data_IF_321731626694
#
_entry.id   IF_321731626694
#
_cell.length_a   1.000
_cell.length_b   1.000
_cell.length_c   1.000
_cell.angle_alpha   90.00
_cell.angle_beta   90.00
_cell.angle_gamma   90.00
#
_symmetry.space_group_name_H-M   'P 1'
#
loop_
_entity.id
_entity.type
_entity.pdbx_description
1 polymer ?
#
# COMPACT_ATOMS: atom_id res chain seq x y z
N UNK A 1 -22.12 26.91 -7.42
CA UNK A 1 -21.68 27.85 -6.37
C UNK A 1 -21.06 28.88 -6.89
N UNK A 2 -21.03 30.19 -6.76
CA UNK A 2 -20.40 31.36 -7.33
C UNK A 2 -18.60 31.60 -6.87
N UNK A 3 -17.79 31.38 -8.17
CA UNK A 3 -16.54 31.70 -7.93
C UNK A 3 -16.20 32.38 -7.31
N UNK A 4 -15.41 32.96 -5.82
CA UNK A 4 -15.04 34.28 -5.70
C UNK A 4 -13.77 34.33 -6.46
N UNK A 5 -13.01 36.18 -6.88
CA UNK A 5 -12.15 36.10 -7.53
C UNK A 5 -10.86 35.34 -6.68
N UNK A 6 -10.26 34.45 -7.28
CA UNK A 6 -9.48 33.76 -6.62
C UNK A 6 -7.72 34.32 -7.15
N UNK A 7 -6.46 34.63 -6.72
CA UNK A 7 -5.38 34.90 -7.35
C UNK A 7 -4.71 33.62 -7.04
N UNK A 8 -3.96 32.83 -7.95
CA UNK A 8 -3.18 31.71 -7.73
C UNK A 8 -1.87 32.36 -7.55
N UNK A 9 -1.39 31.84 -6.47
CA UNK A 9 0.22 32.32 -5.72
C UNK A 9 0.57 30.49 -5.85
N UNK A 10 2.24 30.32 -5.52
CA UNK A 10 2.31 29.49 -5.54
C UNK A 10 3.60 29.78 -4.12
N UNK A 11 3.28 29.63 -2.75
CA UNK A 11 4.47 29.65 -1.59
C UNK A 11 4.12 28.89 -0.48
N UNK A 12 4.84 29.14 0.85
CA UNK A 12 4.51 29.20 2.23
C UNK A 12 4.32 30.14 3.06
N UNK A 13 3.31 30.11 3.75
CA UNK A 13 3.23 30.97 5.40
C UNK A 13 3.45 30.15 6.16
N UNK A 14 3.87 31.04 7.21
CA UNK A 14 3.80 30.25 8.73
C UNK A 14 2.97 31.08 9.39
N UNK A 15 2.46 30.20 10.21
CA UNK A 15 1.13 30.52 11.06
C UNK A 15 1.64 31.44 12.35
N UNK A 16 0.98 32.64 12.92
CA UNK A 16 1.92 33.41 14.00
C UNK A 16 0.63 32.86 14.98
N UNK A 17 -0.23 32.58 15.41
CA UNK A 17 -1.54 32.35 16.01
C UNK A 17 -1.97 30.85 15.97
N UNK A 18 -3.18 30.43 17.08
CA UNK A 18 -3.68 28.93 16.98
C UNK A 18 -4.35 29.66 15.56
N UNK A 19 -4.71 28.82 14.94
CA UNK A 19 -5.89 29.21 13.75
C UNK A 19 -6.72 27.89 13.51
N UNK A 20 -7.83 27.97 12.44
CA UNK A 20 -9.04 27.08 11.92
C UNK A 20 -8.26 26.88 10.61
N UNK A 21 -7.88 25.54 10.32
CA UNK A 21 -7.93 25.49 8.32
C UNK A 21 -9.12 24.55 7.93
N UNK A 22 -9.94 25.74 7.69
CA UNK A 22 -11.79 25.50 6.93
C UNK A 22 -11.79 24.71 5.86
N UNK A 23 -12.69 24.01 6.18
CA UNK A 23 -13.26 23.41 4.81
C UNK A 23 -14.09 23.79 3.83
N UNK A 24 -13.84 24.13 2.57
CA UNK A 24 -15.49 24.46 1.46
C UNK A 24 -15.19 25.61 1.22
N UNK A 25 -15.11 26.69 2.03
CA UNK A 25 -15.14 28.16 1.88
C UNK A 25 -14.20 28.65 2.79
N UNK A 26 -14.02 30.07 2.19
CA UNK A 26 -13.32 31.26 3.16
C UNK A 26 -14.20 32.15 4.29
N UNK A 27 -14.66 31.69 5.16
CA UNK A 27 -15.56 31.92 5.58
C UNK A 27 -15.31 30.71 7.79
N UNK A 28 -15.74 31.79 8.63
CA UNK A 28 -15.59 31.43 10.11
C UNK A 28 -16.89 30.25 10.07
N UNK A 29 -18.30 30.58 9.54
CA UNK A 29 -18.85 29.40 9.08
C UNK A 29 -18.39 28.11 8.50
N UNK A 30 -17.77 27.28 7.81
CA UNK A 30 -17.17 26.54 7.28
C UNK A 30 -16.56 25.93 8.02
N UNK A 31 -16.35 24.28 8.16
CA UNK A 31 -16.58 23.58 8.62
C UNK A 31 -15.08 23.63 9.17
N UNK A 32 -14.37 23.70 10.33
CA UNK A 32 -12.98 23.26 11.04
C UNK A 32 -12.56 21.51 10.54
N UNK A 33 -11.82 21.84 9.53
CA UNK A 33 -11.08 20.89 9.06
C UNK A 33 -10.19 20.21 10.01
N UNK A 34 -9.20 21.39 10.59
CA UNK A 34 -8.07 21.23 11.86
C UNK A 34 -8.25 22.39 12.36
N UNK A 35 -7.40 22.32 13.93
CA UNK A 35 -6.63 23.23 14.23
C UNK A 35 -5.48 23.52 13.61
N UNK A 36 -4.74 24.91 13.53
CA UNK A 36 -3.27 24.96 13.31
C UNK A 36 -2.64 25.10 14.29
N UNK A 37 -1.53 24.93 15.40
CA UNK A 37 -0.70 26.00 16.07
C UNK A 37 0.22 26.65 15.38
N UNK A 38 0.52 27.84 16.34
CA UNK A 38 1.26 28.94 15.54
C UNK A 38 2.61 28.13 15.80
N UNK A 39 3.78 28.73 14.62
CA UNK A 39 4.65 28.49 14.09
C UNK A 39 4.96 27.26 12.93
N UNK A 40 3.29 26.89 12.74
CA UNK A 40 3.36 25.82 12.00
C UNK A 40 3.64 26.20 10.18
N UNK A 41 4.59 25.44 9.54
CA UNK A 41 4.11 26.58 7.99
C UNK A 41 3.16 25.12 7.12
N UNK A 42 2.49 26.34 6.19
CA UNK A 42 1.70 25.84 5.51
C UNK A 42 1.92 26.23 4.13
N UNK A 43 1.81 25.33 2.98
CA UNK A 43 1.82 25.54 1.81
C UNK A 43 0.56 25.94 1.19
N UNK A 44 0.69 27.31 0.53
CA UNK A 44 -0.55 28.39 -0.28
C UNK A 44 -0.46 28.00 -2.24
N UNK A 45 -1.92 28.03 -2.41
CA UNK A 45 -1.80 28.03 -3.93
C UNK A 45 -2.97 28.82 -4.11
N UNK A 46 -3.51 29.92 -3.78
CA UNK A 46 -4.48 31.00 -4.14
C UNK A 46 -4.47 31.93 -2.84
N UNK A 47 -4.56 33.29 -2.99
CA UNK A 47 -4.99 34.23 -1.82
C UNK A 47 -6.76 34.39 -2.72
N UNK A 48 -7.35 34.07 -1.15
CA UNK A 48 -9.02 34.59 -1.49
C UNK A 48 -10.10 35.81 -1.08
N UNK A 49 -10.45 36.33 -1.41
CA UNK A 49 -11.77 37.44 -0.38
C UNK A 49 -12.54 37.23 -0.42
N UNK A 50 -12.40 36.33 1.41
CA UNK A 50 -13.60 35.70 2.01
C UNK A 50 -14.42 36.70 2.93
N UNK A 51 -14.89 36.03 4.23
CA UNK A 51 -15.37 36.87 5.50
C UNK A 51 -14.47 37.44 5.79
N UNK A 52 -15.07 39.02 6.45
CA UNK A 52 -13.87 39.60 7.27
C UNK A 52 -13.79 39.21 8.09
N UNK A 53 -12.20 38.86 8.32
CA UNK A 53 -12.26 38.40 10.04
C UNK A 53 -11.00 40.00 10.77
N UNK A 54 -11.29 40.32 11.74
CA UNK A 54 -10.72 41.33 12.43
C UNK A 54 -10.28 42.51 11.17
N UNK A 55 -11.19 42.92 10.28
CA UNK A 55 -10.83 43.87 9.11
C UNK A 55 -10.33 43.36 7.86
N UNK A 56 -9.67 42.19 7.87
CA UNK A 56 -8.81 41.39 6.94
C UNK A 56 -9.79 40.36 6.04
N UNK A 57 -10.35 40.44 5.00
CA UNK A 57 -11.23 39.73 3.99
C UNK A 57 -10.15 39.20 3.43
N UNK A 58 -8.96 38.79 3.60
CA UNK A 58 -8.28 37.80 2.53
C UNK A 58 -7.82 36.34 3.47
N UNK A 59 -7.94 35.34 2.54
CA UNK A 59 -7.49 34.00 2.67
C UNK A 59 -6.74 33.26 2.05
N UNK A 60 -6.02 32.64 2.71
CA UNK A 60 -4.93 31.59 1.97
C UNK A 60 -5.67 30.50 1.67
N UNK A 61 -5.73 29.65 0.38
CA UNK A 61 -6.47 28.31 0.21
C UNK A 61 -4.74 27.44 0.15
N UNK A 62 -5.28 26.23 0.47
CA UNK A 62 -3.82 25.82 0.87
C UNK A 62 -3.88 24.47 -0.31
N UNK A 63 -2.95 23.88 -0.66
CA UNK A 63 -3.27 22.38 -1.62
C UNK A 63 -3.74 21.51 -1.54
N UNK A 64 -4.20 21.29 0.14
CA UNK A 64 -5.59 20.44 0.58
C UNK A 64 -6.57 21.07 0.24
N UNK A 65 -6.94 22.22 -0.47
CA UNK A 65 -7.97 22.61 -0.77
C UNK A 65 -8.79 23.07 0.25
N UNK A 66 -8.51 23.50 1.33
CA UNK A 66 -8.57 24.68 2.54
C UNK A 66 -7.84 26.06 3.19
N UNK A 67 -9.32 25.80 3.88
CA UNK A 67 -9.03 27.80 3.48
C UNK A 67 -8.58 28.35 5.51
N UNK A 68 -7.46 29.04 5.01
CA UNK A 68 -6.99 29.86 6.52
C UNK A 68 -6.67 30.85 6.45
N UNK A 69 -7.29 31.94 7.55
CA UNK A 69 -7.56 33.44 7.58
C UNK A 69 -6.24 33.76 7.22
N UNK A 70 -5.71 34.66 6.32
CA UNK A 70 -4.43 35.64 5.91
C UNK A 70 -3.65 36.01 7.39
N UNK A 71 -4.70 37.03 8.13
CA UNK A 71 -4.38 37.72 8.99
C UNK A 71 -3.35 36.93 10.36
N UNK A 72 -3.84 35.45 10.37
CA UNK A 72 -3.16 35.03 11.67
C UNK A 72 -1.87 34.08 10.76
N UNK A 73 -1.70 34.22 9.94
CA UNK A 73 0.12 34.13 8.92
C UNK A 73 0.76 35.08 8.92
N UNK A 74 2.33 34.71 9.32
CA UNK A 74 2.99 35.56 8.48
C UNK A 74 3.08 35.85 7.23
N UNK A 75 4.49 36.72 6.72
CA UNK A 75 4.34 36.65 5.37
C UNK A 75 4.85 35.43 4.56
N UNK A 76 4.27 35.75 2.96
CA UNK A 76 4.08 34.89 2.44
C UNK A 76 5.69 34.66 1.44
N UNK A 77 6.25 33.22 1.54
CA UNK A 77 7.78 33.28 0.94
C UNK A 77 7.22 32.54 -0.30
N UNK A 78 7.21 32.81 -1.71
CA UNK A 78 6.80 32.47 -2.70
C UNK A 78 8.36 31.42 -3.27
N UNK A 79 7.46 30.01 -3.59
CA UNK A 79 8.42 29.15 -4.41
C UNK A 79 8.99 29.89 -5.46
N UNK A 80 10.24 29.28 -5.94
CA UNK A 80 10.94 29.51 -7.40
C UNK A 80 10.53 29.19 -8.05
N UNK A 81 10.10 30.03 -9.44
CA UNK A 81 9.45 29.73 -10.76
C UNK A 81 10.00 28.72 -11.44
N UNK A 82 9.65 27.63 -11.34
CA UNK A 82 10.84 26.13 -11.84
C UNK A 82 10.09 25.26 -11.02
N UNK A 83 9.90 25.29 -9.85
CA UNK A 83 10.00 24.24 -8.10
C UNK A 83 8.75 24.29 -7.93
N UNK A 84 7.49 23.79 -8.29
CA UNK A 84 6.17 24.02 -7.94
C UNK A 84 6.49 22.65 -6.92
N UNK A 85 6.48 22.66 -5.55
CA UNK A 85 6.17 21.64 -4.84
C UNK A 85 5.02 21.06 -4.76
N UNK A 86 5.31 19.67 -4.53
CA UNK A 86 4.26 18.96 -4.26
C UNK A 86 2.95 19.02 -3.31
N UNK A 87 1.94 19.16 -3.83
CA UNK A 87 1.14 19.41 -2.30
C UNK A 87 1.42 18.22 -1.72
N UNK A 88 1.13 19.19 -0.19
CA UNK A 88 1.45 18.36 0.94
C UNK A 88 0.23 17.78 1.52
N UNK A 89 -0.14 16.18 1.42
CA UNK A 89 -1.45 15.81 1.50
C UNK A 89 -2.44 16.47 2.66
N UNK A 90 -3.57 16.71 2.96
CA UNK A 90 -4.40 17.10 3.69
C UNK A 90 -4.15 15.97 4.74
N UNK A 91 -4.04 16.07 6.18
CA UNK A 91 -4.73 15.19 7.39
C UNK A 91 -6.26 14.12 6.82
N UNK A 92 -5.42 13.24 7.04
CA UNK A 92 -6.65 11.79 7.16
C UNK A 92 -7.59 11.77 7.86
N UNK A 93 -8.93 12.28 7.62
CA UNK A 93 -9.91 12.15 8.68
C UNK A 93 -9.88 10.83 9.74
N UNK A 94 -9.91 10.86 10.95
CA UNK A 94 -9.61 9.61 11.90
C UNK A 94 -10.61 8.74 11.34
N UNK A 95 -10.14 7.54 11.12
CA UNK A 95 -10.51 6.78 10.50
C UNK A 95 -11.95 6.09 11.62
N UNK A 96 -13.17 6.07 10.74
CA UNK A 96 -14.55 5.77 11.40
C UNK A 96 -13.88 3.90 11.58
N UNK A 97 -14.35 3.45 13.27
CA UNK A 97 -13.54 2.18 13.27
C UNK A 97 -14.31 1.33 12.00
N UNK A 98 -13.22 0.46 11.91
CA UNK A 98 -13.97 -0.76 10.95
C UNK A 98 -15.07 -1.12 11.48
N UNK A 99 -15.99 -1.59 10.43
CA UNK A 99 -17.03 -2.64 10.86
C UNK A 99 -16.21 -4.10 11.20
N UNK A 100 -16.01 -4.75 12.27
CA UNK A 100 -15.56 -5.62 12.71
C UNK A 100 -15.76 -6.93 11.28
N UNK A 101 -14.78 -7.52 11.65
CA UNK A 101 -14.49 -8.62 9.77
C UNK A 101 -15.81 -9.65 9.78
N UNK A 102 -16.25 -9.50 8.81
CA UNK A 102 -17.82 -10.20 8.40
C UNK A 102 -16.78 -11.41 8.02
N UNK A 103 -18.09 -12.70 9.22
CA UNK A 103 -17.38 -13.84 8.90
C UNK A 103 -17.92 -14.13 7.45
N UNK A 104 -16.29 -14.92 6.70
CA UNK A 104 -16.58 -15.78 5.84
C UNK A 104 -17.18 -16.41 5.34
N UNK A 105 -18.38 -15.91 4.70
CA UNK A 105 -19.24 -16.84 3.78
C UNK A 105 -18.82 -18.22 3.64
N UNK A 106 -19.25 -19.49 3.43
CA UNK A 106 -19.01 -20.74 2.76
C UNK A 106 -18.11 -20.25 1.60
N UNK A 107 -17.28 -20.72 1.51
CA UNK A 107 -16.44 -20.66 0.06
C UNK A 107 -16.47 -21.79 -0.75
N UNK A 108 -16.73 -22.01 -2.16
CA UNK A 108 -16.88 -23.04 -3.01
C UNK A 108 -15.10 -23.28 -3.10
N UNK A 109 -14.97 -23.94 -2.88
CA UNK A 109 -12.96 -24.60 -3.39
C UNK A 109 -13.22 -24.29 -4.79
N UNK A 110 -11.93 -23.76 -5.21
CA UNK A 110 -11.66 -23.81 -7.00
C UNK A 110 -11.92 -25.99 -6.93
N UNK A 111 -12.42 -26.20 -8.25
CA UNK A 111 -12.66 -27.25 -8.43
C UNK A 111 -11.49 -28.26 -9.32
N UNK A 112 -11.11 -28.95 -8.45
CA UNK A 112 -9.98 -29.67 -8.72
C UNK A 112 -10.51 -31.26 -9.84
N UNK A 113 -9.83 -31.32 -11.25
CA UNK A 113 -9.61 -31.89 -11.77
C UNK A 113 -9.00 -33.07 -10.93
N UNK A 114 -9.20 -34.77 -10.91
CA UNK A 114 -8.56 -36.05 -9.99
C UNK A 114 -7.34 -36.02 -11.19
N UNK A 115 -7.20 -35.57 -12.19
CA UNK A 115 -6.07 -36.15 -13.17
C UNK A 115 -5.10 -35.47 -13.82
N UNK A 116 -5.18 -34.10 -13.29
CA UNK A 116 -3.70 -33.23 -13.69
C UNK A 116 -2.96 -33.08 -12.39
N UNK A 117 -1.93 -32.70 -12.62
CA UNK A 117 -0.67 -32.22 -11.34
C UNK A 117 -1.04 -31.47 -11.49
N UNK A 118 -1.53 -31.17 -9.40
CA UNK A 118 -1.99 -29.79 -8.86
C UNK A 118 -0.68 -29.29 -9.02
N UNK A 119 -0.62 -28.00 -10.29
CA UNK A 119 0.07 -26.84 -9.88
C UNK A 119 -0.50 -26.23 -8.73
N UNK A 120 0.49 -24.59 -8.44
CA UNK A 120 -0.06 -24.11 -7.39
C UNK A 120 -1.08 -22.58 -8.14
N UNK A 121 -2.13 -22.60 -6.71
CA UNK A 121 -2.94 -21.24 -7.93
C UNK A 121 -2.29 -19.83 -8.14
N UNK A 122 -1.17 -19.74 -7.24
CA UNK A 122 -0.18 -18.51 -6.92
C UNK A 122 1.32 -18.97 -6.60
N UNK A 123 1.85 -18.60 -7.43
CA UNK A 123 3.37 -18.24 -7.07
C UNK A 123 4.08 -17.20 -6.78
N UNK A 124 4.77 -17.40 -5.87
CA UNK A 124 5.82 -15.37 -5.67
C UNK A 124 6.78 -16.33 -6.78
N UNK A 125 7.63 -14.82 -7.29
CA UNK A 125 8.72 -14.94 -8.08
C UNK A 125 9.89 -13.68 -7.35
N UNK A 126 11.18 -13.98 -7.68
CA UNK A 126 12.19 -12.92 -7.76
C UNK A 126 13.21 -13.25 -8.79
N UNK A 127 14.42 -12.28 -9.37
CA UNK A 127 15.03 -12.56 -10.44
C UNK A 127 15.60 -13.55 -10.51
N UNK A 128 16.30 -14.36 -9.35
CA UNK A 128 16.83 -15.82 -9.57
C UNK A 128 16.26 -17.10 -9.36
N UNK A 129 14.28 -16.53 -10.04
CA UNK A 129 13.64 -17.80 -10.40
C UNK A 129 14.12 -17.96 -12.23
N UNK A 130 13.60 -18.60 -12.70
CA UNK A 130 13.96 -18.93 -14.21
C UNK A 130 12.58 -19.30 -14.17
N UNK A 131 12.01 -18.65 -15.59
CA UNK A 131 10.81 -18.42 -15.82
C UNK A 131 11.14 -18.24 -18.01
N UNK A 132 10.73 -19.41 -18.06
CA UNK A 132 10.79 -19.75 -19.42
C UNK A 132 9.42 -18.82 -20.25
N UNK A 133 8.21 -19.48 -19.80
CA UNK A 133 6.88 -18.99 -20.46
C UNK A 133 5.40 -19.19 -19.16
N UNK A 134 5.28 -17.73 -19.54
CA UNK A 134 4.22 -17.33 -18.28
C UNK A 134 2.82 -18.24 -18.94
N UNK A 135 2.62 -18.42 -20.48
CA UNK A 135 1.63 -18.76 -21.21
C UNK A 135 1.07 -20.58 -20.75
N UNK A 136 2.71 -21.40 -20.88
CA UNK A 136 2.50 -22.43 -20.23
C UNK A 136 2.30 -22.48 -18.93
N UNK A 137 2.62 -21.80 -17.87
CA UNK A 137 1.92 -21.58 -16.78
C UNK A 137 0.32 -21.40 -16.70
N UNK A 138 -0.03 -20.78 -17.50
CA UNK A 138 -1.40 -19.98 -17.32
C UNK A 138 -2.09 -21.15 -17.92
N UNK A 139 -1.83 -21.65 -19.01
CA UNK A 139 -2.73 -22.91 -19.79
C UNK A 139 -2.58 -24.14 -18.39
N UNK A 140 -1.31 -24.53 -17.80
CA UNK A 140 -1.16 -25.47 -16.88
C UNK A 140 -2.41 -25.20 -15.70
N UNK A 141 -2.84 -23.87 -15.34
CA UNK A 141 -3.63 -23.47 -14.30
C UNK A 141 -3.22 -22.33 -13.70
N UNK A 142 -2.26 -22.26 -13.49
CA UNK A 142 -1.59 -20.74 -12.78
C UNK A 142 -2.48 -19.44 -12.78
N UNK A 143 -3.03 -19.02 -11.39
CA UNK A 143 -3.60 -17.90 -11.46
C UNK A 143 -3.23 -16.39 -11.55
N UNK A 144 -2.10 -16.50 -10.59
CA UNK A 144 -1.74 -15.17 -10.06
C UNK A 144 -0.03 -15.60 -10.06
N UNK A 145 0.70 -14.37 -9.97
CA UNK A 145 2.36 -14.49 -9.40
C UNK A 145 2.74 -13.37 -8.86
N UNK A 146 3.09 -13.22 -7.39
CA UNK A 146 3.58 -11.86 -6.97
C UNK A 146 4.61 -12.13 -6.47
N UNK A 147 5.64 -11.08 -7.97
CA UNK A 147 6.98 -11.04 -8.04
C UNK A 147 7.47 -9.53 -7.09
N UNK A 148 8.78 -9.95 -6.51
CA UNK A 148 9.65 -9.15 -5.80
C UNK A 148 9.99 -7.89 -7.15
N UNK A 149 9.29 -6.76 -6.26
CA UNK A 149 9.98 -5.91 -7.31
C UNK A 149 11.02 -4.52 -6.30
N UNK A 150 11.22 -4.72 -5.37
CA UNK A 150 12.45 -4.30 -4.59
C UNK A 150 12.52 -4.91 -3.28
N UNK A 151 13.87 -4.58 -2.70
CA UNK A 151 14.24 -4.71 -0.90
C UNK A 151 15.02 -3.45 -0.78
N UNK A 152 14.51 -3.00 0.61
CA UNK A 152 15.32 -1.74 1.20
C UNK A 152 15.17 -0.50 0.37
N UNK A 153 15.93 0.42 0.79
CA UNK A 153 15.84 1.56 -0.01
C UNK A 153 16.62 1.82 -1.45
N UNK A 154 17.85 0.69 -2.07
CA UNK A 154 17.77 0.82 -3.12
C UNK A 154 17.64 -0.42 -4.03
N UNK A 155 17.33 -1.71 -3.68
CA UNK A 155 17.27 -2.74 -4.10
C UNK A 155 16.26 -3.04 -5.46
N UNK A 156 16.31 -3.11 -5.96
CA UNK A 156 15.30 -3.30 -7.54
C UNK A 156 15.95 -4.59 -8.12
N UNK A 157 14.51 -5.27 -8.02
CA UNK A 157 14.27 -6.68 -9.06
C UNK A 157 14.64 -6.67 -10.56
N UNK A 158 15.51 -7.08 -11.24
CA UNK A 158 15.70 -7.08 -12.39
C UNK A 158 15.12 -6.95 -13.42
N UNK A 159 14.48 -8.33 -13.33
CA UNK A 159 13.77 -9.48 -14.21
C UNK A 159 11.75 -8.57 -14.15
N UNK A 160 11.53 -7.67 -12.70
CA UNK A 160 10.62 -7.81 -12.50
C UNK A 160 9.61 -6.61 -13.72
N UNK A 161 10.11 -5.90 -14.06
CA UNK A 161 9.21 -4.65 -15.57
C UNK A 161 8.92 -5.82 -16.70
N UNK A 162 10.33 -6.34 -17.19
CA UNK A 162 9.93 -7.53 -18.33
C UNK A 162 8.80 -8.61 -17.71
N UNK A 163 9.22 -9.48 -16.62
CA UNK A 163 8.15 -10.51 -16.40
C UNK A 163 6.55 -10.00 -16.26
N UNK A 164 6.18 -8.65 -15.63
CA UNK A 164 5.10 -8.08 -15.69
C UNK A 164 4.35 -8.18 -17.22
N UNK A 165 5.05 -7.57 -17.75
CA UNK A 165 4.53 -7.38 -19.08
C UNK A 165 4.32 -9.12 -19.73
N UNK A 166 5.13 -9.81 -18.97
CA UNK A 166 4.75 -11.13 -19.97
C UNK A 166 3.89 -12.04 -18.82
N UNK A 167 3.87 -11.78 -17.89
CA UNK A 167 2.59 -12.47 -17.15
C UNK A 167 1.41 -11.50 -17.24
N UNK A 168 1.10 -10.46 -17.49
CA UNK A 168 -0.12 -10.25 -17.73
C UNK A 168 -0.82 -10.26 -18.71
N UNK A 169 0.39 -10.21 -20.14
CA UNK A 169 0.04 -10.81 -21.24
C UNK A 169 -0.64 -11.90 -21.89
N UNK A 170 -0.16 -12.55 -20.58
CA UNK A 170 -0.72 -14.42 -20.37
C UNK A 170 -1.62 -14.54 -19.41
N UNK A 171 -2.63 -13.51 -19.48
CA UNK A 171 -3.96 -13.54 -18.50
C UNK A 171 -3.45 -13.85 -17.01
N UNK A 172 -2.65 -13.38 -16.41
CA UNK A 172 -2.03 -14.06 -15.17
C UNK A 172 -2.23 -12.89 -14.38
N UNK A 173 -3.00 -12.65 -13.16
CA UNK A 173 -3.04 -11.57 -11.79
C UNK A 173 -1.99 -11.64 -11.30
N UNK A 174 -1.31 -10.06 -11.65
CA UNK A 174 0.09 -9.32 -11.13
C UNK A 174 0.29 -8.96 -10.05
N UNK A 175 0.93 -9.33 -9.04
CA UNK A 175 1.36 -8.43 -7.67
C UNK A 175 2.98 -8.07 -7.84
N UNK A 176 2.99 -7.21 -6.70
CA UNK A 176 4.50 -6.66 -6.55
C UNK A 176 4.48 -7.25 -4.85
N UNK A 177 5.56 -7.32 -4.38
CA UNK A 177 5.77 -7.25 -3.04
C UNK A 177 7.49 -6.57 -2.94
N UNK A 178 7.47 -5.95 -1.95
CA UNK A 178 9.07 -5.51 -1.25
C UNK A 178 9.43 -6.49 -0.07
N UNK A 179 10.62 -6.53 0.06
CA UNK A 179 11.22 -7.47 1.04
C UNK A 179 11.98 -6.21 1.94
N UNK A 180 11.29 -6.34 2.94
CA UNK A 180 11.57 -4.99 4.43
C UNK A 180 12.89 -5.28 4.84
N UNK A 181 13.57 -4.42 5.07
CA UNK A 181 14.35 -4.42 5.98
C UNK A 181 14.58 -2.93 7.03
N UNK A 182 15.64 -2.93 7.43
CA UNK A 182 15.90 -1.91 8.30
C UNK A 182 16.49 -0.75 8.04
N UNK A 183 16.10 -0.25 6.63
CA UNK A 183 16.55 0.90 6.18
C UNK A 183 15.60 1.62 6.40
N UNK A 184 15.63 3.02 6.29
CA UNK A 184 14.70 4.14 6.62
C UNK A 184 13.18 3.81 5.41
N UNK A 185 12.35 3.62 6.55
CA UNK A 185 10.91 3.51 5.93
C UNK A 185 10.49 4.16 4.46
N UNK A 186 10.29 5.27 4.73
CA UNK A 186 10.13 6.34 3.55
C UNK A 186 10.84 6.24 2.02
N UNK A 187 12.22 5.67 2.68
CA UNK A 187 12.87 5.18 1.12
C UNK A 187 13.07 4.04 0.93
N UNK A 188 12.30 3.05 1.87
CA UNK A 188 11.64 1.49 0.95
C UNK A 188 10.92 1.60 0.38
N UNK A 189 9.31 2.44 0.97
CA UNK A 189 8.33 2.88 0.35
C UNK A 189 8.27 3.32 -0.69
N UNK A 190 9.24 5.07 -1.29
CA UNK A 190 9.49 5.22 -2.26
C UNK A 190 10.17 4.09 -3.37
N UNK A 191 11.48 3.48 -2.77
CA UNK A 191 12.17 2.44 -4.14
C UNK A 191 10.74 2.04 -4.42
N UNK A 192 9.83 1.54 -3.62
CA UNK A 192 8.99 0.29 -4.12
C UNK A 192 8.17 1.01 -4.98
N UNK A 193 7.53 2.12 -4.93
CA UNK A 193 6.54 2.33 -5.48
C UNK A 193 7.32 2.71 -6.83
N UNK A 194 8.29 3.28 -7.39
CA UNK A 194 9.34 3.96 -8.22
C UNK A 194 9.07 2.83 -9.07
N UNK A 195 9.41 1.34 -8.21
CA UNK A 195 9.78 0.40 -9.34
C UNK A 195 8.66 -0.46 -9.67
N UNK A 196 7.83 -0.98 -8.39
CA UNK A 196 6.60 -1.43 -8.54
C UNK A 196 5.57 -0.95 -9.70
N UNK A 197 5.39 0.68 -9.82
CA UNK A 197 4.34 1.52 -10.33
C UNK A 197 2.81 0.46 -10.63
N UNK A 198 2.34 0.64 -9.26
CA UNK A 198 1.01 -0.76 -9.06
C UNK A 198 -0.22 0.38 -9.72
N UNK A 199 -0.87 -0.34 -10.76
CA UNK A 199 -1.94 0.20 -11.23
C UNK A 199 -2.93 -0.37 -10.26
N UNK A 200 -4.27 -0.54 -10.69
CA UNK A 200 -5.79 -0.55 -9.99
C UNK A 200 -5.93 -1.79 -9.92
N UNK A 201 -4.94 -2.99 -10.64
CA UNK A 201 -5.06 -4.25 -10.66
C UNK A 201 -3.87 -4.87 -9.77
N UNK A 202 -3.07 -4.39 -9.87
CA UNK A 202 -1.89 -4.87 -9.22
C UNK A 202 -1.76 -5.01 -7.98
N UNK A 203 -1.53 -6.16 -6.93
CA UNK A 203 -1.84 -6.73 -5.73
C UNK A 203 -0.56 -6.06 -5.45
N UNK A 204 -0.29 -5.51 -3.90
CA UNK A 204 0.77 -4.69 -3.46
C UNK A 204 0.56 -5.83 -2.11
N UNK A 205 2.19 -5.94 -1.71
CA UNK A 205 2.59 -6.85 -0.29
C UNK A 205 3.76 -6.06 -0.06
N UNK A 206 3.47 -5.99 1.49
CA UNK A 206 5.15 -6.38 2.31
C UNK A 206 5.42 -7.72 2.70
N UNK A 207 6.49 -8.07 2.35
CA UNK A 207 7.48 -9.42 3.17
C UNK A 207 8.12 -8.71 4.29
N UNK A 208 7.31 -8.59 5.05
CA UNK A 208 7.92 -9.11 6.67
C UNK A 208 8.18 -10.06 7.44
N UNK A 209 10.00 -10.54 6.88
CA UNK A 209 9.46 -11.85 7.53
C UNK A 209 11.30 -11.99 8.41
N UNK A 210 11.73 -12.87 9.21
CA UNK A 210 13.06 -12.69 9.81
C UNK A 210 14.55 -13.04 8.80
N UNK A 211 14.98 -12.22 9.11
CA UNK A 211 16.40 -11.91 8.51
C UNK A 211 17.31 -11.65 9.76
N UNK A 212 18.53 -11.80 9.56
CA UNK A 212 19.68 -12.10 10.45
C UNK A 212 20.44 -10.77 10.19
N UNK A 213 20.30 -10.00 9.04
CA UNK A 213 21.25 -8.88 9.00
C UNK A 213 20.36 -7.49 8.74
N UNK A 214 19.35 -7.78 8.08
CA UNK A 214 18.67 -6.73 8.05
C UNK A 214 17.42 -6.43 8.27
N UNK A 215 17.14 -7.14 9.46
CA UNK A 215 15.62 -7.38 10.24
C UNK A 215 14.82 -5.88 9.89
N UNK A 216 13.49 -5.91 9.67
CA UNK A 216 12.44 -4.59 9.38
C UNK A 216 12.11 -4.82 11.00
N UNK A 217 12.08 -3.75 11.46
CA UNK A 217 11.16 -4.05 13.16
C UNK A 217 10.02 -3.50 12.53
N UNK A 218 9.08 -3.81 14.07
CA UNK A 218 7.82 -3.91 14.08
C UNK A 218 7.20 -2.54 13.80
N UNK A 219 7.16 -1.32 14.16
CA UNK A 219 7.00 -0.05 13.72
C UNK A 219 7.17 0.07 12.61
N UNK A 220 8.74 -0.36 12.02
CA UNK A 220 9.10 -0.20 10.55
C UNK A 220 8.06 -0.39 9.52
N UNK A 221 7.86 -1.64 9.76
CA UNK A 221 6.57 -2.31 9.22
C UNK A 221 5.17 -1.74 9.45
N UNK A 222 4.96 -1.57 10.55
CA UNK A 222 3.68 -0.40 10.85
C UNK A 222 3.39 0.49 9.53
N UNK A 223 4.61 1.02 10.04
CA UNK A 223 5.21 2.57 8.89
C UNK A 223 4.79 2.68 7.78
N UNK A 224 5.45 1.44 7.25
CA UNK A 224 5.82 0.97 5.85
C UNK A 224 4.21 0.70 5.29
N UNK A 225 3.29 -0.23 5.72
CA UNK A 225 1.84 -0.63 5.64
C UNK A 225 0.98 1.04 5.55
N UNK A 226 0.93 1.71 6.02
CA UNK A 226 0.12 2.71 6.44
C UNK A 226 0.64 3.79 5.31
N UNK A 227 2.03 4.28 5.16
CA UNK A 227 2.56 4.71 3.79
C UNK A 227 2.26 4.01 2.66
N UNK A 228 1.83 2.90 2.03
CA UNK A 228 1.40 1.96 0.96
C UNK A 228 -0.21 2.66 1.15
N UNK A 229 -0.78 2.48 2.49
CA UNK A 229 -2.17 2.94 2.26
C UNK A 229 -2.89 3.91 1.93
N UNK A 230 -1.84 5.01 2.42
CA UNK A 230 -1.99 6.80 2.15
C UNK A 230 -1.85 7.15 0.82
N UNK A 231 -0.50 5.83 0.03
CA UNK A 231 -0.50 6.72 -1.30
C UNK A 231 -1.08 5.66 -2.24
N UNK A 232 -1.92 4.50 -1.99
CA UNK A 232 -2.79 4.10 -2.68
C UNK A 232 -3.85 3.57 -3.06
N UNK A 233 -4.81 4.90 -1.75
CA UNK A 233 -5.72 4.09 -0.86
C UNK A 233 -6.45 2.87 -0.86
N UNK A 234 -5.40 1.88 -0.85
CA UNK A 234 -6.03 0.48 -0.41
C UNK A 234 -5.07 -0.39 0.18
N UNK A 235 -4.95 -0.98 1.02
CA UNK A 235 -4.61 -1.70 1.67
C UNK A 235 -2.92 -3.11 1.09
N UNK A 236 -1.70 -2.65 1.67
CA UNK A 236 -0.79 -3.42 0.71
C UNK A 236 -1.40 -4.92 1.83
N UNK A 237 -1.39 -6.29 1.21
CA UNK A 237 -0.70 -7.59 1.81
C UNK A 237 0.10 -7.69 2.43
N UNK A 238 -0.01 -8.26 3.92
CA UNK A 238 1.22 -8.76 4.32
C UNK A 238 1.34 -9.98 4.22
N UNK A 239 3.02 -10.27 3.72
CA UNK A 239 3.08 -11.44 3.94
C UNK A 239 4.20 -11.71 5.37
N UNK A 240 3.80 -12.48 5.78
CA UNK A 240 4.26 -12.74 6.89
C UNK A 240 4.36 -14.30 7.80
N UNK A 241 4.82 -14.83 9.26
CA UNK A 241 4.43 -16.37 9.11
C UNK A 241 4.63 -16.30 10.79
N UNK A 242 6.30 -16.93 10.83
CA UNK A 242 6.19 -16.78 12.58
C UNK A 242 6.90 -15.27 13.05
N UNK A 243 7.40 -14.55 12.63
CA UNK A 243 8.10 -13.21 12.79
C UNK A 243 6.67 -12.29 13.72
N UNK A 244 5.71 -11.76 12.65
CA UNK A 244 4.25 -11.64 13.08
C UNK A 244 3.71 -12.27 14.64
N UNK A 245 3.93 -13.46 14.54
CA UNK A 245 3.41 -14.40 15.74
C UNK A 245 3.97 -13.89 16.83
N UNK A 246 5.28 -14.24 16.83
CA UNK A 246 6.11 -13.48 17.61
C UNK A 246 5.90 -12.20 18.59
N UNK A 247 5.90 -11.28 17.82
CA UNK A 247 5.58 -9.66 17.72
C UNK A 247 4.17 -9.49 18.27
N UNK A 248 3.22 -10.46 18.24
CA UNK A 248 2.06 -9.42 18.55
C UNK A 248 1.41 -11.03 19.62
N UNK A 249 2.04 -12.05 19.44
CA UNK A 249 1.99 -13.42 20.50
C UNK A 249 0.36 -13.41 20.81
N UNK A 250 -0.39 -13.56 21.94
CA UNK A 250 -1.95 -13.32 22.13
C UNK A 250 -2.67 -12.41 21.91
N UNK A 251 -2.30 -10.83 21.47
CA UNK A 251 -2.57 -9.95 21.34
C UNK A 251 -3.48 -10.16 20.22
N UNK A 252 -4.91 -9.83 20.07
CA UNK A 252 -5.34 -9.14 19.22
C UNK A 252 -5.01 -7.65 18.14
N UNK A 253 -4.60 -7.41 17.25
CA UNK A 253 -4.35 -6.30 17.24
C UNK A 253 -5.14 -5.72 15.78
N UNK A 254 -5.76 -4.90 16.00
CA UNK A 254 -6.81 -4.14 14.64
C UNK A 254 -6.77 -3.81 13.29
N UNK A 255 -5.33 -3.24 13.66
CA UNK A 255 -4.17 -2.40 12.81
C UNK A 255 -3.67 -4.06 11.67
N UNK A 256 -3.29 -4.90 12.60
CA UNK A 256 -2.67 -5.63 12.09
C UNK A 256 -3.80 -6.85 11.20
N UNK A 257 -3.87 -6.68 11.86
CA UNK A 257 -5.62 -8.05 11.61
C UNK A 257 -6.52 -7.35 10.27
N UNK A 258 -6.74 -5.73 9.82
CA UNK A 258 -7.20 -5.18 8.65
C UNK A 258 -6.35 -5.49 7.46
N UNK A 259 -4.70 -6.18 7.57
CA UNK A 259 -4.31 -5.97 6.33
C UNK A 259 -4.57 -7.74 6.08
N UNK A 260 -5.04 -8.08 4.54
CA UNK A 260 -4.76 -9.92 4.11
C UNK A 260 -3.72 -10.40 4.62
N UNK A 261 -3.56 -11.57 5.33
CA UNK A 261 -2.40 -12.42 5.42
C UNK A 261 -2.29 -13.01 4.44
N UNK A 262 -1.01 -12.77 3.46
CA UNK A 262 -0.18 -13.93 3.28
C UNK A 262 0.59 -14.87 3.99
N UNK A 263 0.32 -15.95 4.56
CA UNK A 263 0.89 -16.35 5.38
C UNK A 263 1.83 -17.62 4.95
N UNK A 264 2.86 -17.50 5.84
CA UNK A 264 4.21 -18.69 5.35
C UNK A 264 4.36 -19.47 6.65
N UNK A 265 3.89 -20.44 6.33
CA UNK A 265 3.73 -21.21 6.91
C UNK A 265 4.16 -23.02 6.46
N UNK A 266 5.06 -23.76 6.39
CA UNK A 266 5.44 -25.17 5.76
C UNK A 266 5.23 -26.47 6.91
N UNK A 267 3.61 -26.44 7.42
CA UNK A 267 3.22 -27.15 8.30
C UNK A 267 1.99 -27.35 7.68
N UNK A 268 1.45 -29.10 7.88
CA UNK A 268 -0.07 -29.74 7.44
C UNK A 268 -1.02 -28.86 6.90
N UNK A 269 -1.16 -27.79 8.24
CA UNK A 269 -1.72 -26.83 8.80
C UNK A 269 -1.75 -25.65 9.11
N UNK A 270 -2.14 -24.62 8.40
CA UNK A 270 -1.88 -23.43 8.62
C UNK A 270 -2.85 -22.98 10.23
N UNK A 271 -1.82 -22.09 10.71
CA UNK A 271 -2.41 -21.64 12.33
C UNK A 271 -1.72 -20.41 12.02
N UNK A 272 -3.08 -19.64 11.75
CA UNK A 272 -2.63 -17.13 11.96
C UNK A 272 -2.49 -17.29 13.40
N UNK A 273 -1.73 -15.69 13.19
CA UNK A 273 -2.06 -15.32 14.82
C UNK A 273 -3.44 -14.58 14.99
N UNK A 274 -3.80 -14.77 16.40
CA UNK A 274 -5.05 -13.82 16.93
C UNK A 274 -5.87 -13.08 16.57
N UNK A 275 -5.36 -12.22 15.70
CA UNK A 275 -5.55 -10.78 14.74
C UNK A 275 -6.39 -11.44 13.48
N UNK A 276 -5.90 -12.62 13.00
CA UNK A 276 -6.92 -13.03 11.92
C UNK A 276 -7.76 -14.54 12.47
N UNK A 277 -8.88 -14.57 11.51
CA UNK A 277 -9.64 -15.91 11.31
C UNK A 277 -9.24 -16.92 10.90
N UNK A 278 -8.30 -15.88 9.57
CA UNK A 278 -7.64 -16.81 8.69
C UNK A 278 -6.77 -16.38 7.75
N UNK A 279 -6.02 -16.92 7.31
CA UNK A 279 -5.23 -16.20 5.87
C UNK A 279 -6.56 -16.47 4.87
N UNK A 280 -5.32 -15.06 3.94
CA UNK A 280 -6.02 -15.10 2.74
C UNK A 280 -5.47 -15.49 2.01
N UNK A 281 -4.00 -16.01 2.08
CA UNK A 281 -3.35 -16.58 1.16
C UNK A 281 -2.17 -17.03 2.06
N UNK A 282 -1.84 -18.84 1.47
CA UNK A 282 -0.77 -19.42 2.03
C UNK A 282 0.07 -19.95 1.31
N UNK A 283 1.51 -19.67 2.27
CA UNK A 283 2.41 -20.47 1.46
C UNK A 283 2.55 -21.29 2.05
N UNK A 284 2.85 -22.55 1.68
CA UNK A 284 2.65 -23.96 2.39
C UNK A 284 4.18 -24.33 2.10
N UNK A 285 4.43 -24.39 0.69
CA UNK A 285 6.07 -25.29 0.67
C UNK A 285 6.60 -24.36 -0.36
N UNK A 286 8.11 -24.69 -0.23
CA UNK A 286 9.13 -24.67 -1.34
C UNK A 286 9.87 -25.41 -1.50
N UNK A 287 9.21 -26.11 -2.70
CA UNK A 287 9.54 -27.53 -3.62
C UNK A 287 9.98 -27.81 -4.94
N UNK A 288 10.37 -28.63 -5.76
CA UNK A 288 10.48 -28.80 -6.73
C UNK A 288 9.43 -28.53 -7.57
N UNK A 289 9.48 -27.86 -8.67
CA UNK A 289 8.77 -26.55 -9.86
C UNK A 289 7.94 -28.21 -10.05
N UNK A 290 6.99 -27.71 -10.55
CA UNK A 290 6.11 -28.33 -11.20
C UNK A 290 5.18 -28.08 -12.16
N UNK A 291 5.30 -26.39 -12.25
CA UNK A 291 4.62 -25.35 -12.98
C UNK A 291 5.37 -25.36 -14.30
N UNK A 292 4.43 -25.65 -15.48
CA UNK A 292 5.66 -25.55 -16.76
C UNK A 292 5.33 -23.99 -16.98
N UNK A 293 6.91 -24.41 -18.02
CA UNK A 293 7.49 -23.21 -18.05
C UNK A 293 8.38 -22.53 -16.81
N UNK A 294 8.15 -22.49 -15.76
CA UNK A 294 8.76 -22.26 -14.46
C UNK A 294 10.04 -23.18 -13.83
N UNK A 295 11.12 -23.29 -14.31
CA UNK A 295 12.06 -24.33 -13.37
C UNK A 295 12.01 -24.41 -12.28
N UNK A 296 11.97 -23.08 -11.61
CA UNK A 296 12.62 -22.27 -10.53
C UNK A 296 13.30 -21.87 -10.26
N UNK A 297 14.33 -21.82 -8.88
CA UNK A 297 15.48 -21.18 -8.36
C UNK A 297 16.55 -21.87 -9.05
N UNK A 298 17.55 -21.37 -8.85
CA UNK A 298 19.15 -22.63 -9.44
C UNK A 298 18.59 -24.08 -8.49
N UNK A 299 18.27 -23.93 -7.67
CA UNK A 299 17.66 -25.53 -7.19
C UNK A 299 16.73 -26.51 -7.76
N UNK A 300 16.02 -25.62 -8.54
CA UNK A 300 15.12 -25.96 -9.21
C UNK A 300 13.32 -25.78 -8.36
N UNK A 301 13.35 -25.48 -7.48
CA UNK A 301 12.30 -24.52 -6.40
C UNK A 301 11.43 -23.90 -7.00
N UNK A 302 10.19 -23.56 -6.09
CA UNK A 302 9.35 -22.60 -6.08
C UNK A 302 8.79 -22.59 -4.98
N UNK A 303 7.73 -21.71 -4.52
CA UNK A 303 7.12 -21.23 -3.50
C UNK A 303 5.72 -21.74 -4.04
N UNK A 304 5.00 -22.69 -3.21
CA UNK A 304 3.41 -22.85 -3.72
C UNK A 304 2.72 -21.76 -2.73
N UNK A 305 1.66 -21.74 -3.44
CA UNK A 305 0.40 -20.91 -2.52
C UNK A 305 -0.77 -21.15 -2.58
N UNK A 306 -0.92 -21.49 -1.63
CA UNK A 306 -2.79 -21.76 -1.43
C UNK A 306 -3.88 -20.90 -1.60
N UNK A 307 -5.09 -20.71 -2.20
CA UNK A 307 -5.78 -19.64 -2.11
C UNK A 307 -7.40 -20.85 -1.56
N UNK A 308 -7.80 -20.00 -0.34
CA UNK A 308 -9.36 -20.86 0.07
C UNK A 308 -10.53 -20.26 -0.87
N UNK A 309 -11.23 -20.60 -1.83
CA UNK A 309 -11.49 -19.85 -2.61
C UNK A 309 -11.77 -20.19 -4.32
N UNK A 310 -12.44 -19.82 -4.94
CA UNK A 310 -12.42 -19.60 -6.47
C UNK A 310 -11.84 -18.56 -7.12
N UNK A 311 -11.80 -19.04 -8.50
CA UNK A 311 -10.88 -18.03 -9.22
C UNK A 311 -11.30 -16.60 -8.95
N UNK A 312 -12.78 -16.47 -9.39
CA UNK A 312 -13.65 -15.54 -9.13
C UNK A 312 -13.52 -14.47 -7.51
N UNK A 313 -13.25 -15.63 -6.82
CA UNK A 313 -12.98 -15.17 -5.56
C UNK A 313 -11.58 -14.32 -5.92
N UNK A 314 -10.85 -14.86 -6.03
CA UNK A 314 -9.23 -14.40 -6.29
C UNK A 314 -8.98 -13.30 -7.00
N UNK A 315 -10.02 -12.70 -8.17
CA UNK A 315 -9.51 -12.17 -8.82
C UNK A 315 -10.38 -10.81 -8.45
N UNK A 316 -11.35 -11.25 -7.58
CA UNK A 316 -12.15 -9.99 -6.89
C UNK A 316 -11.37 -9.31 -5.48
N UNK A 317 -10.75 -10.16 -5.03
CA UNK A 317 -10.14 -10.10 -3.86
C UNK A 317 -8.31 -9.02 -4.06
N UNK A 318 -8.05 -9.64 -5.29
CA UNK A 318 -6.42 -9.25 -5.71
C UNK A 318 -6.25 -8.58 -5.75
N UNK A 319 -6.67 -7.03 -6.06
CA UNK A 319 -6.07 -5.77 -5.72
C UNK A 319 -6.86 -4.69 -4.98
N UNK A 320 -7.82 -5.51 -3.84
CA UNK A 320 -8.71 -4.94 -3.85
C UNK A 320 -8.05 -4.30 -1.71
#
# INVERSE_FOLDING_TARGET
MPQHPQILISGQVTTTAKVNLRQGAATTDAPVLRKVLAGTPLNVRAIVAGLSVDGNPLWYRTDENAYVWAGGCGPLTPFAAGAAPLPTPAPTPLPTPAPAPIPAAPRTPIATSAEAPRIPVVIDLYQGNVVNSFAQARAAGLLGVIHKATTGQTGKDKAYTERRAAAEGAGLLWGAYHWGTNAPVKAQVDNFLLKAQPGPNTLVALDYEIDAKFQMGFDQAREFLERIHEKLGRRAVLYSGHLIKEKLGNSVDPFWGAHRLWHAEYNPTAKVQKSWSSYWLWQYAEKASTVPGIPGNAGGKIDYNHFNGSEADLRAEWAS
#
